data_IF_670912761107
#
_entry.id   IF_670912761107
#
_cell.length_a   1.000
_cell.length_b   1.000
_cell.length_c   1.000
_cell.angle_alpha   90.00
_cell.angle_beta   90.00
_cell.angle_gamma   90.00
#
_symmetry.space_group_name_H-M   'P 1'
#
loop_
_entity.id
_entity.type
_entity.pdbx_description
1 polymer ?
#
# COMPACT_ATOMS: atom_id res chain seq x y z
N UNK A 1 -75.52 -11.82 7.60
CA UNK A 1 -74.51 -10.97 6.87
C UNK A 1 -73.22 -11.31 7.27
N UNK A 2 -72.44 -12.08 6.38
CA UNK A 2 -71.32 -12.12 5.60
C UNK A 2 -70.18 -12.36 7.37
N UNK A 3 -70.26 -13.69 7.83
CA UNK A 3 -69.74 -13.89 8.61
C UNK A 3 -68.04 -14.73 7.63
N UNK A 4 -67.98 -14.66 6.54
CA UNK A 4 -66.44 -15.12 5.43
C UNK A 4 -65.92 -13.84 5.99
N UNK A 5 -66.57 -12.47 6.76
CA UNK A 5 -65.68 -11.37 5.98
C UNK A 5 -65.08 -11.14 7.59
N UNK A 6 -65.02 -11.72 8.32
CA UNK A 6 -64.78 -12.23 9.47
C UNK A 6 -62.84 -12.31 9.66
N UNK A 7 -63.21 -13.50 8.59
CA UNK A 7 -61.81 -14.61 8.40
C UNK A 7 -61.22 -13.92 7.33
N UNK A 8 -61.57 -13.64 6.38
CA UNK A 8 -61.10 -13.16 5.47
C UNK A 8 -60.07 -11.67 5.48
N UNK A 9 -60.54 -10.30 6.37
CA UNK A 9 -59.58 -9.95 6.81
C UNK A 9 -58.29 -9.85 7.49
N UNK A 10 -58.17 -10.92 8.25
CA UNK A 10 -57.03 -11.04 9.20
C UNK A 10 -56.27 -11.80 8.39
N UNK A 11 -56.63 -12.82 7.43
CA UNK A 11 -56.09 -13.79 6.45
C UNK A 11 -54.99 -12.81 5.42
N UNK A 12 -55.83 -11.74 4.67
CA UNK A 12 -55.13 -10.61 4.13
C UNK A 12 -54.39 -10.23 5.15
N UNK A 13 -54.90 -9.13 6.04
CA UNK A 13 -53.54 -8.91 7.09
C UNK A 13 -52.41 -9.50 6.95
N UNK A 14 -52.40 -10.77 7.39
CA UNK A 14 -51.34 -11.33 7.65
C UNK A 14 -50.57 -11.90 6.45
N UNK A 15 -50.98 -11.91 5.38
CA UNK A 15 -50.57 -12.35 4.06
C UNK A 15 -49.87 -10.95 3.35
N UNK A 16 -50.61 -9.86 3.99
CA UNK A 16 -49.73 -8.41 3.44
C UNK A 16 -48.23 -7.98 4.58
N UNK A 17 -48.58 -8.93 5.54
CA UNK A 17 -47.63 -7.99 6.47
C UNK A 17 -46.08 -9.57 6.27
N UNK A 18 -46.87 -10.62 6.01
CA UNK A 18 -45.76 -11.78 5.36
C UNK A 18 -44.99 -10.91 4.18
N UNK A 19 -45.70 -10.74 3.20
CA UNK A 19 -45.36 -10.44 1.88
C UNK A 19 -44.47 -9.13 2.23
N UNK A 20 -45.05 -7.96 2.90
CA UNK A 20 -44.19 -6.35 3.27
C UNK A 20 -42.59 -7.00 4.22
N UNK A 21 -42.70 -8.18 4.85
CA UNK A 21 -41.49 -8.68 5.66
C UNK A 21 -40.27 -9.67 4.96
N UNK A 22 -40.89 -10.39 3.67
CA UNK A 22 -40.25 -11.52 3.07
C UNK A 22 -39.52 -9.80 2.15
N UNK A 23 -40.64 -9.19 2.04
CA UNK A 23 -39.83 -7.87 0.25
C UNK A 23 -39.18 -7.62 1.40
N UNK A 24 -38.73 -6.92 2.52
CA UNK A 24 -37.99 -5.96 3.08
C UNK A 24 -36.72 -6.73 3.47
N UNK A 25 -36.67 -8.11 3.43
CA UNK A 25 -35.50 -8.90 4.28
C UNK A 25 -34.83 -9.50 2.76
N UNK A 26 -34.26 -8.19 2.29
CA UNK A 26 -33.38 -7.98 1.17
C UNK A 26 -32.25 -8.77 1.49
N UNK A 27 -31.95 -9.72 0.75
CA UNK A 27 -30.60 -10.31 1.24
C UNK A 27 -29.42 -9.01 0.99
N UNK A 28 -28.97 -9.03 2.23
CA UNK A 28 -27.92 -8.36 2.05
C UNK A 28 -26.76 -9.05 2.09
N UNK A 29 -26.43 -9.66 0.91
CA UNK A 29 -25.57 -10.49 0.51
C UNK A 29 -24.88 -9.50 -0.39
N UNK A 30 -23.45 -9.18 0.16
CA UNK A 30 -22.58 -8.14 -1.01
C UNK A 30 -22.03 -9.47 -1.63
N UNK A 31 -22.70 -9.15 -2.98
CA UNK A 31 -22.87 -9.73 -3.89
C UNK A 31 -21.83 -9.29 -5.08
N UNK A 32 -21.20 -8.33 -4.84
CA UNK A 32 -19.79 -7.92 -5.56
C UNK A 32 -18.65 -7.52 -5.02
N UNK A 33 -17.92 -8.14 -3.34
CA UNK A 33 -17.52 -8.32 -3.09
C UNK A 33 -16.61 -8.95 -3.23
N UNK A 34 -15.67 -8.51 -4.11
CA UNK A 34 -14.56 -9.75 -4.91
C UNK A 34 -13.16 -9.34 -3.83
N UNK A 35 -12.87 -10.45 -2.63
CA UNK A 35 -12.06 -10.59 -1.72
C UNK A 35 -11.03 -11.03 -2.88
N UNK A 36 -9.53 -10.19 -2.59
CA UNK A 36 -8.92 -11.33 -3.82
C UNK A 36 -7.62 -11.07 -2.50
N UNK A 37 -7.11 -12.43 -1.76
CA UNK A 37 -5.87 -12.59 -1.56
C UNK A 37 -4.55 -12.45 -2.22
N UNK A 38 -3.58 -11.84 -1.87
CA UNK A 38 -2.02 -12.11 -2.68
C UNK A 38 -0.78 -11.32 -1.71
N UNK A 39 0.34 -11.60 -2.23
CA UNK A 39 1.55 -11.09 -1.41
C UNK A 39 1.92 -9.82 -2.02
N UNK A 40 2.40 -8.30 -1.11
CA UNK A 40 2.79 -7.53 -2.57
C UNK A 40 4.28 -7.37 -1.96
N UNK A 41 5.05 -8.04 -2.74
CA UNK A 41 6.75 -8.22 -2.95
C UNK A 41 7.49 -7.20 -3.20
N UNK A 42 8.45 -6.35 -2.23
CA UNK A 42 9.06 -5.28 -2.72
C UNK A 42 10.53 -5.63 -3.06
N UNK A 43 11.38 -4.52 -3.85
CA UNK A 43 12.28 -4.85 -4.43
C UNK A 43 13.28 -4.21 -3.55
N UNK A 44 14.43 -4.83 -2.75
CA UNK A 44 15.20 -4.32 -1.82
C UNK A 44 16.60 -4.39 -2.22
N UNK A 45 17.17 -3.72 -1.81
CA UNK A 45 18.93 -2.87 -2.56
C UNK A 45 19.25 -2.54 -0.73
N UNK A 46 20.42 -3.75 -0.67
CA UNK A 46 21.52 -3.18 -0.10
C UNK A 46 22.82 -2.03 -0.40
N UNK A 47 22.87 -0.82 -0.07
CA UNK A 47 24.02 0.19 -0.65
C UNK A 47 24.80 0.31 0.39
N UNK A 48 25.92 0.53 -0.06
CA UNK A 48 27.16 0.39 0.85
C UNK A 48 28.21 1.11 -0.27
N UNK A 49 29.81 1.63 0.06
CA UNK A 49 30.43 2.45 -0.42
C UNK A 49 31.26 1.10 -0.41
N UNK A 50 31.80 1.24 -2.03
CA UNK A 50 32.62 0.30 -2.21
C UNK A 50 34.10 0.21 -1.88
N UNK A 51 34.25 1.22 -1.63
CA UNK A 51 35.74 1.69 -0.99
C UNK A 51 35.58 1.69 0.76
N UNK A 52 36.25 1.18 1.50
CA UNK A 52 36.44 1.23 2.87
C UNK A 52 36.83 3.04 3.52
N UNK A 53 36.30 3.85 4.19
CA UNK A 53 37.06 5.56 4.58
C UNK A 53 35.77 5.75 5.41
N UNK A 54 35.40 6.72 5.61
CA UNK A 54 34.86 8.17 6.96
C UNK A 54 33.90 8.32 5.81
N UNK A 55 32.99 8.69 6.14
CA UNK A 55 31.70 8.98 5.43
C UNK A 55 31.47 10.66 6.26
N UNK A 56 31.64 11.77 4.88
CA UNK A 56 31.97 12.84 4.88
C UNK A 56 30.21 13.94 4.99
N UNK A 57 29.12 13.07 4.45
CA UNK A 57 27.93 13.11 4.50
C UNK A 57 26.74 12.86 4.08
N UNK A 58 25.59 12.28 4.85
CA UNK A 58 24.23 11.99 4.16
C UNK A 58 23.10 13.22 3.78
N UNK A 59 23.06 12.90 2.78
CA UNK A 59 22.33 13.77 2.33
C UNK A 59 20.58 13.47 1.57
N UNK A 60 20.36 12.69 3.05
CA UNK A 60 19.06 12.15 2.61
C UNK A 60 18.29 11.34 3.97
N UNK A 61 17.20 11.33 4.58
CA UNK A 61 17.03 10.95 5.51
C UNK A 61 15.93 9.95 5.70
N UNK A 62 15.52 9.32 6.46
CA UNK A 62 14.79 7.66 6.68
C UNK A 62 13.86 8.19 6.46
N UNK A 63 13.06 7.18 5.11
CA UNK A 63 11.74 7.90 4.81
C UNK A 63 11.53 8.22 3.56
N UNK A 64 12.78 9.20 3.31
CA UNK A 64 12.51 9.88 1.97
C UNK A 64 12.35 9.60 0.88
N UNK A 65 11.82 9.81 -0.32
CA UNK A 65 11.33 9.29 -1.91
C UNK A 65 13.35 9.33 -2.32
N UNK A 66 13.73 8.56 -3.19
CA UNK A 66 14.72 9.09 -3.44
C UNK A 66 14.63 8.27 -5.15
N UNK A 67 15.46 8.80 -6.03
CA UNK A 67 15.30 8.50 -7.59
C UNK A 67 16.83 7.43 -7.81
N UNK A 68 16.61 7.39 -8.83
CA UNK A 68 17.65 6.62 -9.46
C UNK A 68 18.80 7.57 -9.96
N UNK A 69 20.06 6.84 -9.77
CA UNK A 69 21.65 7.85 -9.44
C UNK A 69 21.38 9.00 -8.62
N UNK A 70 20.68 9.17 -7.72
CA UNK A 70 20.96 10.63 -6.74
C UNK A 70 21.93 10.57 -6.11
N UNK A 71 22.46 11.18 -5.47
CA UNK A 71 24.08 11.30 -4.55
C UNK A 71 23.16 10.66 -3.02
N UNK A 72 22.97 9.75 -2.47
CA UNK A 72 22.45 9.29 -1.10
C UNK A 72 23.39 10.20 0.48
N UNK A 73 25.07 9.88 -0.40
CA UNK A 73 25.50 9.80 0.91
C UNK A 73 27.33 10.26 -0.09
N UNK A 74 28.20 10.97 0.60
CA UNK A 74 29.87 11.18 0.23
C UNK A 74 30.48 10.75 1.58
N UNK A 75 31.99 9.96 0.64
CA UNK A 75 32.73 9.14 1.39
C UNK A 75 33.66 10.27 1.25
N UNK A 76 34.67 10.51 2.44
CA UNK A 76 35.75 11.59 2.73
C UNK A 76 36.95 11.25 1.25
N UNK A 77 37.12 11.56 0.06
CA UNK A 77 38.15 11.25 -0.70
C UNK A 77 39.16 12.01 -0.44
N UNK A 78 39.62 12.78 0.52
CA UNK A 78 40.64 13.82 0.35
C UNK A 78 42.16 13.25 0.24
N UNK A 79 42.45 11.95 0.63
CA UNK A 79 43.49 11.31 0.28
C UNK A 79 43.68 10.23 -0.86
N UNK A 80 41.94 9.98 -1.54
CA UNK A 80 42.11 9.31 -2.89
C UNK A 80 42.87 10.85 -3.61
N UNK A 81 42.21 12.07 -3.90
CA UNK A 81 42.38 12.71 -4.43
C UNK A 81 43.96 13.67 -4.33
N UNK A 82 44.37 13.71 -3.13
CA UNK A 82 46.07 13.32 -2.73
C UNK A 82 47.21 12.49 -3.87
N UNK A 83 46.56 11.50 -3.89
CA UNK A 83 46.98 10.04 -4.17
C UNK A 83 47.01 10.08 -6.22
N UNK A 84 46.04 10.90 -6.37
CA UNK A 84 45.60 11.07 -8.23
C UNK A 84 46.62 12.21 -8.99
N UNK A 85 46.56 13.36 -8.06
CA UNK A 85 47.65 14.41 -7.52
C UNK A 85 48.48 14.00 -8.10
N UNK A 86 49.48 13.34 -7.37
CA UNK A 86 50.77 12.93 -7.45
C UNK A 86 51.17 11.51 -8.42
N UNK A 87 50.45 11.04 -8.63
CA UNK A 87 50.41 10.39 -10.00
C UNK A 87 50.42 11.12 -11.20
N UNK A 88 49.48 12.16 -11.43
CA UNK A 88 49.25 12.88 -12.36
C UNK A 88 50.81 13.98 -12.32
N UNK A 89 51.09 14.50 -11.25
CA UNK A 89 52.11 15.36 -11.46
C UNK A 89 53.72 14.34 -11.62
N UNK A 90 53.39 12.98 -11.81
CA UNK A 90 54.64 12.04 -12.41
C UNK A 90 54.57 11.82 -13.66
N UNK A 91 53.70 12.04 -14.10
CA UNK A 91 53.42 11.82 -15.53
C UNK A 91 53.51 12.71 -16.72
N UNK A 92 53.86 14.08 -15.88
CA UNK A 92 54.56 15.16 -16.76
C UNK A 92 55.95 15.00 -16.61
#
# INVERSE_FOLDING_TARGET
MNDRLKIVIPVVVVAALAGTWLATRGDGEDAGALSASGTVEATTADLGFELPGRIRSVDVDEGDMVTAGQELARLDTRELEANVEAARAQLG
#
